data_IF_651754068423
#
_entry.id   IF_651754068423
#
_cell.length_a   1.000
_cell.length_b   1.000
_cell.length_c   1.000
_cell.angle_alpha   90.00
_cell.angle_beta   90.00
_cell.angle_gamma   90.00
#
_symmetry.space_group_name_H-M   'P 1'
#
loop_
_entity.id
_entity.type
_entity.pdbx_description
1 polymer ?
#
# COMPACT_ATOMS: atom_id res chain seq x y z
N UNK A 1 -10.89 4.15 -25.32
CA UNK A 1 -10.33 3.00 -24.40
C UNK A 1 -9.37 2.95 -24.15
N UNK A 2 -9.54 2.68 -22.86
CA UNK A 2 -8.80 3.18 -21.36
C UNK A 2 -7.70 1.73 -21.38
N UNK A 3 -6.42 2.48 -21.31
CA UNK A 3 -5.31 1.71 -21.20
C UNK A 3 -4.62 1.53 -20.12
N UNK A 4 -5.02 0.05 -19.75
CA UNK A 4 -4.91 -0.29 -17.95
C UNK A 4 -3.18 -1.41 -18.01
N UNK A 5 -2.40 -1.08 -17.04
CA UNK A 5 -0.90 -1.79 -16.83
C UNK A 5 -1.79 -2.17 -15.46
N UNK A 6 -1.51 -3.74 -15.39
CA UNK A 6 -1.62 -4.76 -14.13
C UNK A 6 -0.55 -5.07 -13.41
N UNK A 7 -0.24 -4.55 -11.97
CA UNK A 7 0.77 -4.86 -11.45
C UNK A 7 0.55 -5.72 -10.15
N UNK A 8 0.43 -6.69 -10.03
CA UNK A 8 0.07 -7.64 -9.41
C UNK A 8 1.11 -9.10 -8.90
N UNK A 9 1.70 -9.26 -7.82
CA UNK A 9 2.96 -10.37 -7.55
C UNK A 9 1.78 -11.60 -7.25
N UNK A 10 0.64 -11.84 -7.57
CA UNK A 10 -0.31 -13.05 -7.05
C UNK A 10 -0.64 -13.64 -8.37
N UNK A 11 0.20 -15.08 -9.11
CA UNK A 11 -0.54 -14.83 -10.75
C UNK A 11 -2.08 -14.97 -10.43
N UNK A 12 -2.80 -15.66 -10.04
CA UNK A 12 -4.26 -15.72 -9.74
C UNK A 12 -4.65 -14.68 -10.01
N UNK A 13 -4.29 -14.33 -8.72
CA UNK A 13 -4.65 -12.97 -8.69
C UNK A 13 -5.17 -11.54 -9.99
N UNK A 14 -3.71 -11.46 -10.34
CA UNK A 14 -3.39 -11.07 -11.66
C UNK A 14 -4.06 -11.68 -12.98
N UNK A 15 -4.44 -12.47 -13.34
CA UNK A 15 -4.84 -13.32 -14.38
C UNK A 15 -6.72 -13.05 -14.11
N UNK A 16 -7.29 -13.40 -12.64
CA UNK A 16 -8.71 -12.26 -12.47
C UNK A 16 -8.88 -10.93 -12.73
N UNK A 17 -7.79 -10.23 -12.26
CA UNK A 17 -8.04 -8.97 -12.76
C UNK A 17 -7.66 -8.53 -14.59
N UNK A 18 -7.39 -9.35 -14.91
CA UNK A 18 -6.99 -9.50 -16.43
C UNK A 18 -8.42 -9.71 -17.33
N UNK A 19 -9.01 -10.60 -16.55
CA UNK A 19 -10.29 -11.48 -17.12
C UNK A 19 -11.35 -10.72 -16.76
N UNK A 20 -11.46 -10.08 -16.00
CA UNK A 20 -12.24 -9.01 -15.05
C UNK A 20 -12.71 -7.59 -16.09
N UNK A 21 -11.38 -6.98 -16.03
CA UNK A 21 -11.36 -6.23 -16.61
C UNK A 21 -11.44 -6.08 -18.12
N UNK A 22 -10.74 -6.88 -18.72
CA UNK A 22 -11.01 -6.87 -20.28
C UNK A 22 -12.27 -7.64 -20.66
N UNK A 23 -13.25 -7.70 -19.74
CA UNK A 23 -14.58 -8.09 -19.83
C UNK A 23 -15.56 -6.75 -20.34
N UNK A 24 -15.02 -5.69 -19.99
CA UNK A 24 -15.77 -4.06 -20.39
C UNK A 24 -14.89 -3.87 -21.73
N UNK A 25 -15.90 -3.74 -22.61
CA UNK A 25 -15.83 -3.57 -23.68
C UNK A 25 -14.96 -1.48 -23.96
N UNK A 26 -14.99 -1.03 -23.18
CA UNK A 26 -14.08 -0.10 -22.82
C UNK A 26 -12.55 -0.09 -22.69
N UNK A 27 -12.29 -1.11 -21.87
CA UNK A 27 -11.18 -1.21 -20.77
C UNK A 27 -10.49 -2.15 -21.90
N UNK A 28 -8.66 -2.29 -21.54
CA UNK A 28 -7.48 -2.57 -22.25
C UNK A 28 -6.71 -3.22 -21.49
N UNK A 29 -5.86 -4.09 -21.33
CA UNK A 29 -5.09 -4.68 -20.86
C UNK A 29 -3.75 -4.29 -21.36
N UNK A 30 -2.71 -3.33 -21.14
CA UNK A 30 -1.54 -3.25 -22.40
C UNK A 30 -0.57 -3.94 -21.52
N UNK A 31 -0.02 -4.49 -20.20
CA UNK A 31 0.60 -5.08 -19.68
C UNK A 31 0.30 -5.93 -18.60
N UNK A 32 0.66 -6.65 -18.06
CA UNK A 32 0.08 -7.51 -16.83
C UNK A 32 2.25 -7.94 -16.10
N UNK A 33 2.40 -7.42 -14.85
CA UNK A 33 3.30 -7.51 -14.78
C UNK A 33 3.59 -8.19 -13.16
N UNK A 34 4.57 -8.69 -12.61
CA UNK A 34 5.07 -9.10 -11.37
C UNK A 34 6.02 -8.79 -10.25
N UNK A 35 6.54 -7.28 -10.57
CA UNK A 35 7.14 -6.88 -10.04
C UNK A 35 7.34 -5.27 -9.94
N UNK A 36 8.11 -4.50 -8.99
CA UNK A 36 7.94 -3.00 -9.47
C UNK A 36 8.90 -2.69 -10.47
N UNK A 37 9.68 -2.97 -10.59
CA UNK A 37 10.82 -2.25 -12.00
C UNK A 37 10.03 -2.89 -13.32
N UNK A 38 9.60 -4.02 -13.68
CA UNK A 38 8.49 -4.49 -14.78
C UNK A 38 7.45 -3.70 -14.76
N UNK A 39 7.01 -2.84 -13.88
CA UNK A 39 5.48 -2.34 -14.06
C UNK A 39 6.17 -0.80 -14.19
N UNK A 40 7.64 -0.04 -13.85
CA UNK A 40 7.92 0.89 -14.15
C UNK A 40 8.38 1.12 -15.74
N UNK A 41 9.12 0.03 -16.32
CA UNK A 41 9.26 -0.37 -17.61
C UNK A 41 8.31 -0.43 -18.30
N UNK A 42 7.10 -1.19 -18.19
CA UNK A 42 6.07 -1.18 -19.19
C UNK A 42 4.86 0.16 -19.04
N UNK A 43 5.13 0.87 -17.67
CA UNK A 43 4.80 1.95 -17.82
C UNK A 43 4.69 3.08 -18.61
N UNK A 44 6.62 3.20 -18.77
CA UNK A 44 7.27 3.72 -19.61
C UNK A 44 6.75 3.79 -21.71
N UNK A 45 6.92 2.15 -21.71
CA UNK A 45 6.72 1.22 -22.80
C UNK A 45 5.17 1.53 -23.68
N UNK A 46 4.43 1.38 -22.53
CA UNK A 46 3.11 1.65 -23.08
C UNK A 46 2.20 2.31 -22.83
N UNK A 47 2.82 3.38 -22.20
CA UNK A 47 2.18 4.92 -21.69
C UNK A 47 0.45 4.52 -21.44
N UNK A 48 0.50 3.64 -20.17
CA UNK A 48 -0.83 3.38 -19.87
C UNK A 48 -1.57 4.47 -19.31
N UNK A 49 -2.89 4.65 -19.41
CA UNK A 49 -3.17 5.76 -19.13
C UNK A 49 -4.07 5.32 -17.50
N UNK A 50 -3.90 4.26 -16.85
CA UNK A 50 -4.07 3.93 -15.52
C UNK A 50 -3.20 2.76 -14.85
N UNK A 51 -2.52 2.79 -13.88
CA UNK A 51 -1.66 1.66 -13.82
C UNK A 51 -2.72 0.83 -12.25
N UNK A 52 -3.27 -0.27 -12.29
CA UNK A 52 -3.52 -0.82 -11.58
C UNK A 52 -2.82 -1.65 -10.62
N UNK A 53 -2.47 -1.40 -8.76
CA UNK A 53 -1.29 -1.66 -8.60
C UNK A 53 -1.40 -2.48 -7.10
N UNK A 54 -1.37 -3.75 -7.05
CA UNK A 54 -0.98 -4.39 -5.62
C UNK A 54 -0.29 -3.70 -4.51
N UNK A 55 -1.27 -3.50 -3.16
CA UNK A 55 -0.64 -2.19 -2.46
C UNK A 55 0.31 -3.60 -1.76
N UNK A 56 0.35 -4.63 -1.82
CA UNK A 56 1.91 -5.45 -1.21
C UNK A 56 2.55 -6.12 -2.43
N UNK A 57 2.82 -5.81 -3.46
CA UNK A 57 3.54 -5.95 -4.55
C UNK A 57 5.33 -5.70 -3.67
N UNK A 58 6.30 -6.45 -3.66
CA UNK A 58 7.01 -6.37 -3.12
C UNK A 58 8.04 -5.41 -3.57
N UNK A 59 9.27 -4.71 -2.80
CA UNK A 59 9.79 -4.12 -3.27
C UNK A 59 9.81 -2.35 -3.13
N UNK A 60 10.29 -1.66 -4.17
CA UNK A 60 9.87 -0.03 -4.38
C UNK A 60 8.56 0.21 -5.05
N UNK A 61 8.29 1.63 -3.82
CA UNK A 61 6.62 1.71 -3.73
C UNK A 61 6.36 2.28 -5.23
N UNK A 62 5.84 1.48 -5.75
CA UNK A 62 5.68 1.73 -7.74
C UNK A 62 4.93 2.81 -7.89
N UNK A 63 3.56 3.11 -6.73
CA UNK A 63 3.01 4.70 -6.99
C UNK A 63 3.58 5.92 -7.45
N UNK A 64 5.05 5.95 -6.09
CA UNK A 64 5.92 7.02 -6.13
C UNK A 64 6.83 6.98 -7.61
N UNK A 65 7.34 5.60 -8.06
CA UNK A 65 8.01 5.77 -9.47
C UNK A 65 7.18 6.22 -10.25
N UNK A 66 5.67 5.49 -10.60
CA UNK A 66 4.83 5.76 -11.66
C UNK A 66 4.54 7.53 -11.62
N UNK A 67 4.63 7.98 -10.52
CA UNK A 67 3.98 9.23 -10.78
C UNK A 67 5.56 10.66 -11.11
N UNK A 68 6.54 9.83 -10.75
CA UNK A 68 7.43 10.31 -11.24
C UNK A 68 8.05 10.06 -12.86
N UNK A 69 7.74 8.97 -13.12
CA UNK A 69 8.56 9.19 -14.49
C UNK A 69 7.10 8.84 -15.28
N UNK A 70 5.84 8.75 -15.01
CA UNK A 70 4.99 8.18 -15.87
C UNK A 70 3.78 9.42 -15.54
N UNK A 71 3.47 10.19 -15.26
CA UNK A 71 3.21 11.36 -14.47
C UNK A 71 1.34 11.49 -15.22
N UNK A 72 1.49 10.80 -16.34
CA UNK A 72 -0.21 10.47 -17.11
C UNK A 72 -0.99 9.99 -16.54
N UNK A 73 0.01 8.69 -16.39
CA UNK A 73 -0.88 6.93 -15.62
C UNK A 73 -0.90 7.39 -14.03
N UNK A 74 -2.85 6.89 -14.06
CA UNK A 74 -3.57 7.20 -12.97
C UNK A 74 -2.82 6.23 -12.37
N UNK A 75 -2.78 6.53 -10.81
CA UNK A 75 -2.55 4.71 -9.44
C UNK A 75 -4.18 4.25 -9.49
N UNK A 76 -4.07 3.08 -9.23
CA UNK A 76 -5.59 3.15 -8.17
C UNK A 76 -4.75 1.32 -7.67
N UNK A 77 -4.74 1.92 -6.32
CA UNK A 77 -3.89 1.01 -5.48
C UNK A 77 -5.14 -0.49 -5.08
N UNK A 78 -4.50 -1.51 -4.92
CA UNK A 78 -5.66 -2.49 -4.47
C UNK A 78 -5.17 -3.04 -3.29
N UNK A 79 -5.91 -3.64 -2.36
CA UNK A 79 -5.25 -4.81 -1.30
C UNK A 79 -6.30 -5.22 -0.66
N UNK A 80 -5.99 -6.86 -0.86
CA UNK A 80 -6.44 -7.71 -0.23
C UNK A 80 -6.93 -7.93 1.47
N UNK A 81 -6.08 -7.16 1.99
CA UNK A 81 -7.02 -6.41 3.45
C UNK A 81 -6.30 -4.93 3.66
N UNK A 82 -7.36 -4.25 3.21
CA UNK A 82 -7.03 -2.61 3.74
C UNK A 82 -7.01 -2.05 4.85
N UNK A 83 -6.39 -1.51 5.34
CA UNK A 83 -6.03 -1.10 6.53
C UNK A 83 -6.27 0.77 6.49
N UNK A 84 -6.65 1.77 7.38
CA UNK A 84 -6.83 2.88 7.66
C UNK A 84 -5.94 3.35 7.38
N UNK A 85 -4.85 3.23 7.68
CA UNK A 85 -3.42 3.58 8.01
C UNK A 85 -2.74 3.86 6.70
N UNK A 86 -2.78 2.50 5.64
CA UNK A 86 -2.76 2.26 3.96
C UNK A 86 -3.60 3.38 3.51
N UNK A 87 -4.49 3.11 3.58
CA UNK A 87 -5.79 4.07 2.60
C UNK A 87 -5.08 5.58 2.88
N UNK A 88 -5.11 6.00 4.29
CA UNK A 88 -4.52 7.18 4.73
C UNK A 88 -3.21 7.52 4.06
N UNK A 89 -2.17 6.54 3.54
CA UNK A 89 -1.01 6.96 3.11
C UNK A 89 -0.90 6.65 1.69
N UNK A 90 -1.66 6.30 1.13
CA UNK A 90 -2.30 5.75 -0.44
C UNK A 90 -2.94 7.47 -0.74
N UNK A 91 -3.54 7.78 -0.55
CA UNK A 91 -4.20 9.30 -0.47
C UNK A 91 -3.24 10.44 -0.15
N UNK A 92 -2.70 9.77 0.59
CA UNK A 92 -1.51 11.60 1.31
C UNK A 92 -0.70 11.47 -0.10
N UNK A 93 -0.26 10.37 -0.80
CA UNK A 93 0.68 10.32 -2.38
C UNK A 93 0.13 10.51 -3.50
N UNK A 94 0.42 9.78 -4.59
CA UNK A 94 0.18 10.04 -5.91
C UNK A 94 -0.78 9.69 -6.21
N UNK A 95 -1.14 8.42 -5.31
CA UNK A 95 -2.48 7.70 -6.03
C UNK A 95 -4.11 8.41 -5.76
N UNK A 96 -4.45 8.38 -7.05
CA UNK A 96 -6.11 8.53 -6.86
C UNK A 96 -6.89 7.69 -6.35
N UNK A 97 -6.37 6.68 -6.48
CA UNK A 97 -7.50 5.13 -6.09
C UNK A 97 -6.99 4.51 -5.44
N UNK A 98 -7.84 3.99 -4.46
CA UNK A 98 -7.53 2.59 -3.35
C UNK A 98 -9.37 1.90 -2.97
N UNK A 99 -8.73 0.97 -3.49
CA UNK A 99 -9.92 -0.02 -3.69
C UNK A 99 -9.74 -1.61 -2.81
N UNK A 100 -10.57 -2.15 -2.25
CA UNK A 100 -10.32 -3.27 -1.51
C UNK A 100 -10.48 -4.81 -2.88
N UNK A 101 -9.73 -5.88 -3.20
CA UNK A 101 -9.84 -6.92 -4.22
C UNK A 101 -11.17 -7.46 -3.58
N UNK A 102 -12.34 -7.06 -2.45
CA UNK A 102 -13.28 -7.66 -2.02
C UNK A 102 -14.52 -6.93 -3.21
N UNK A 103 -14.26 -5.57 -3.80
CA UNK A 103 -15.08 -5.18 -4.42
C UNK A 103 -15.86 -5.98 -5.78
N UNK A 104 -16.98 -6.16 -6.16
CA UNK A 104 -17.29 -6.49 -7.39
C UNK A 104 -16.65 -6.10 -8.66
N UNK A 105 -16.91 -6.78 -9.44
CA UNK A 105 -16.16 -6.38 -11.12
C UNK A 105 -16.23 -4.78 -11.58
N UNK A 106 -18.24 -4.96 -11.33
CA UNK A 106 -18.24 -3.37 -11.82
C UNK A 106 -17.61 -2.14 -10.97
N UNK A 107 -17.69 -2.28 -9.75
CA UNK A 107 -16.96 -0.98 -9.15
C UNK A 107 -15.69 -1.11 -9.45
N UNK A 108 -14.61 -2.19 -9.53
CA UNK A 108 -13.35 -2.25 -9.94
C UNK A 108 -13.48 -1.54 -11.61
N UNK A 109 -14.43 -1.71 -12.66
CA UNK A 109 -14.10 -1.14 -13.90
C UNK A 109 -14.32 0.03 -13.59
N UNK A 110 -15.47 0.50 -13.05
CA UNK A 110 -15.91 2.56 -12.19
C UNK A 110 -14.46 2.98 -11.95
N UNK A 111 -13.60 2.17 -10.91
CA UNK A 111 -12.60 3.02 -10.00
C UNK A 111 -11.66 3.36 -11.28
N UNK A 112 -11.55 2.35 -12.14
CA UNK A 112 -10.32 2.33 -13.21
C UNK A 112 -11.25 3.68 -14.19
N UNK A 113 -12.13 3.73 -14.44
CA UNK A 113 -13.20 4.65 -15.46
C UNK A 113 -12.60 6.34 -14.70
N UNK A 114 -13.04 6.44 -13.17
CA UNK A 114 -12.92 7.70 -12.87
C UNK A 114 -11.24 7.49 -12.61
N UNK A 115 -10.51 6.75 -12.02
CA UNK A 115 -8.88 7.17 -11.94
C UNK A 115 -8.42 7.68 -13.58
N UNK A 116 -9.15 7.15 -14.50
CA UNK A 116 -8.59 7.78 -15.69
C UNK A 116 -8.96 8.86 -16.14
N UNK A 117 -10.35 9.67 -15.74
CA UNK A 117 -10.46 11.02 -15.88
C UNK A 117 -10.14 11.64 -14.50
N UNK A 118 -8.77 11.08 -13.69
CA UNK A 118 -8.11 11.92 -13.01
C UNK A 118 -9.13 12.44 -12.03
N UNK A 119 -10.17 11.81 -11.28
CA UNK A 119 -10.95 11.99 -9.92
C UNK A 119 -10.39 10.67 -9.41
N UNK A 120 -10.63 10.89 -7.92
CA UNK A 120 -10.16 10.12 -6.60
C UNK A 120 -11.62 8.90 -6.81
N UNK A 121 -11.03 7.36 -6.92
CA UNK A 121 -11.72 6.71 -6.35
C UNK A 121 -11.07 5.42 -5.40
N UNK A 122 -12.39 5.82 -4.36
CA UNK A 122 -12.07 5.60 -3.12
C UNK A 122 -13.67 5.22 -2.79
N UNK A 123 -13.36 3.86 -1.77
CA UNK A 123 -14.81 3.19 -1.25
C UNK A 123 -15.22 4.24 -0.14
N UNK A 124 -16.01 4.60 0.66
CA UNK A 124 -17.11 5.61 1.13
C UNK A 124 -16.22 4.84 2.41
N UNK A 125 -16.18 3.58 2.85
CA UNK A 125 -16.10 2.76 3.91
C UNK A 125 -14.72 3.12 4.54
N UNK A 126 -13.70 2.96 3.85
CA UNK A 126 -12.31 2.64 3.70
C UNK A 126 -12.01 4.56 4.12
N UNK A 127 -12.70 5.56 3.23
CA UNK A 127 -12.41 6.91 3.16
C UNK A 127 -12.66 7.07 4.57
N UNK A 128 -13.92 6.83 5.20
CA UNK A 128 -14.55 7.62 6.68
C UNK A 128 -13.40 6.64 7.47
N UNK A 129 -12.66 5.32 7.62
CA UNK A 129 -12.01 4.80 8.20
C UNK A 129 -10.73 5.29 8.15
N UNK A 130 -10.20 6.07 7.61
CA UNK A 130 -9.15 6.49 6.82
C UNK A 130 -8.86 7.71 7.51
N UNK A 131 -9.90 8.80 7.75
CA UNK A 131 -9.89 9.88 8.43
C UNK A 131 -10.10 9.73 9.82
N UNK A 132 -10.82 8.87 10.44
CA UNK A 132 -10.80 8.39 11.79
C UNK A 132 -9.56 7.61 12.25
N UNK A 133 -8.56 7.75 11.56
CA UNK A 133 -7.43 6.58 12.21
C UNK A 133 -6.20 7.78 12.65
N UNK A 134 -5.99 7.55 13.86
CA UNK A 134 -5.24 8.25 14.48
C UNK A 134 -3.68 8.61 13.70
N UNK A 135 -3.40 10.21 14.11
CA UNK A 135 -1.98 10.31 13.69
C UNK A 135 -0.93 9.22 14.73
N UNK A 136 0.36 9.22 14.00
CA UNK A 136 0.88 8.05 14.46
C UNK A 136 1.97 9.06 15.45
N UNK A 137 2.30 8.38 17.13
CA UNK A 137 2.37 8.85 17.88
C UNK A 137 3.83 8.99 17.88
N UNK A 138 4.64 7.96 16.96
CA UNK A 138 5.76 7.48 17.38
C UNK A 138 6.60 8.53 16.78
N UNK A 139 8.24 8.23 17.00
CA UNK A 139 9.35 9.17 16.23
C UNK A 139 9.51 8.08 15.39
N UNK A 140 10.53 8.68 14.57
CA UNK A 140 10.75 7.91 13.47
C UNK A 140 11.58 6.86 13.98
N UNK A 141 12.90 6.82 15.17
CA UNK A 141 13.50 5.58 15.76
C UNK A 141 12.81 4.85 16.82
N UNK A 142 11.36 5.31 17.59
CA UNK A 142 10.70 4.22 17.69
C UNK A 142 10.05 3.66 16.84
N UNK A 143 9.62 4.11 15.66
CA UNK A 143 9.29 3.34 14.20
C UNK A 143 10.55 2.41 14.07
N UNK A 144 11.74 2.24 13.62
CA UNK A 144 12.81 1.57 13.40
C UNK A 144 12.62 0.31 14.25
N UNK A 145 12.65 0.50 15.21
CA UNK A 145 12.85 -0.33 17.11
C UNK A 145 11.56 -1.58 16.42
N UNK A 146 10.10 -0.64 16.59
CA UNK A 146 8.71 -1.55 15.80
C UNK A 146 8.94 -2.38 14.99
N UNK A 147 9.50 -2.11 14.05
CA UNK A 147 9.58 -2.48 12.56
C UNK A 147 10.33 -4.24 12.55
N UNK A 148 11.46 -3.97 13.12
CA UNK A 148 12.55 -4.77 13.56
C UNK A 148 11.76 -6.03 14.20
N UNK A 149 11.05 -5.29 15.64
CA UNK A 149 10.00 -6.29 16.08
C UNK A 149 9.06 -6.87 15.73
N UNK A 150 8.22 -5.94 14.73
CA UNK A 150 6.88 -6.83 14.20
C UNK A 150 8.02 -7.96 13.19
N UNK A 151 9.42 -8.32 12.92
CA UNK A 151 9.77 -9.55 12.48
C UNK A 151 10.32 -10.33 13.29
N UNK A 152 9.67 -9.94 15.06
CA UNK A 152 10.30 -11.15 16.26
C UNK A 152 11.46 -10.99 16.25
N UNK A 153 11.90 -10.00 15.93
CA UNK A 153 14.05 -9.81 16.80
C UNK A 153 13.71 -10.04 18.38
N UNK A 154 14.96 -10.78 18.87
CA UNK A 154 14.96 -10.16 20.54
C UNK A 154 15.60 -8.87 20.17
N UNK A 155 15.15 -8.11 21.79
CA UNK A 155 15.98 -7.08 21.72
C UNK A 155 17.32 -6.57 22.04
N UNK A 156 18.44 -7.77 21.84
CA UNK A 156 19.53 -8.01 21.65
C UNK A 156 19.57 -7.94 20.02
N UNK A 157 19.15 -8.52 19.30
CA UNK A 157 19.43 -8.19 17.62
C UNK A 157 18.83 -7.27 17.02
N UNK A 158 17.81 -6.35 17.98
CA UNK A 158 17.27 -4.98 17.70
C UNK A 158 18.40 -4.37 18.07
N UNK A 159 18.80 -4.33 18.88
CA UNK A 159 20.12 -3.73 19.42
C UNK A 159 21.15 -3.58 18.46
N UNK A 160 21.81 -4.59 17.80
CA UNK A 160 22.89 -5.04 17.08
C UNK A 160 22.67 -4.45 15.78
N UNK A 161 21.55 -4.74 15.21
CA UNK A 161 20.77 -3.83 13.62
C UNK A 161 20.42 -2.08 13.73
N UNK A 162 20.39 -1.72 14.80
CA UNK A 162 20.32 -0.21 14.93
C UNK A 162 21.59 0.34 15.93
N UNK A 163 22.99 -0.48 16.22
CA UNK A 163 23.71 0.47 16.73
C UNK A 163 23.51 1.02 18.03
N UNK A 164 22.74 0.23 18.88
CA UNK A 164 21.84 0.81 20.07
C UNK A 164 22.53 -0.42 21.05
N UNK A 165 22.24 0.09 22.64
CA UNK A 165 22.33 -0.67 23.78
C UNK A 165 20.79 -1.24 23.94
N UNK A 166 21.24 -2.56 24.67
CA UNK A 166 19.53 -3.23 24.65
C UNK A 166 18.99 -2.29 25.99
N UNK A 167 19.57 -2.01 26.56
CA UNK A 167 19.00 -1.40 27.73
C UNK A 167 17.86 0.00 26.48
N UNK A 168 18.62 1.01 25.57
CA UNK A 168 18.47 1.88 24.74
C UNK A 168 16.93 0.98 24.26
N UNK A 169 17.10 -0.18 23.44
CA UNK A 169 16.06 -0.60 23.16
C UNK A 169 14.91 -0.87 23.65
N UNK A 170 14.91 -1.65 24.51
CA UNK A 170 13.97 -1.71 26.01
C UNK A 170 12.99 -0.40 26.31
N UNK A 171 14.27 0.58 26.76
CA UNK A 171 13.33 2.10 26.71
C UNK A 171 12.50 2.51 25.31
N UNK A 172 13.04 2.30 24.29
CA UNK A 172 12.00 2.64 23.58
C UNK A 172 10.90 1.85 23.56
N UNK A 173 11.25 0.23 23.41
CA UNK A 173 9.77 -0.39 23.08
C UNK A 173 8.66 0.04 24.58
N UNK A 174 9.52 0.41 25.65
CA UNK A 174 8.63 1.02 26.93
C UNK A 174 7.53 2.07 26.36
N UNK A 175 8.19 3.13 25.95
CA UNK A 175 7.50 4.31 25.33
C UNK A 175 6.19 4.22 24.39
N UNK A 176 7.00 3.08 23.44
CA UNK A 176 6.43 2.66 22.25
C UNK A 176 4.86 2.24 22.68
N UNK A 177 4.90 1.71 23.70
CA UNK A 177 3.70 0.75 24.56
C UNK A 177 2.77 2.05 25.17
N UNK A 178 3.64 2.69 25.70
CA UNK A 178 3.09 4.19 26.64
C UNK A 178 2.33 4.77 25.63
N UNK A 179 2.41 5.26 24.71
CA UNK A 179 2.20 5.83 23.62
C UNK A 179 1.04 5.33 22.59
N UNK A 180 1.45 4.02 22.33
CA UNK A 180 0.17 3.31 21.60
C UNK A 180 -1.06 2.56 22.74
N UNK A 181 -0.78 2.51 23.77
CA UNK A 181 -1.71 2.26 25.19
C UNK A 181 -1.55 0.69 25.17
N UNK A 182 -0.41 0.18 24.80
CA UNK A 182 -0.29 -1.38 23.96
C UNK A 182 0.08 -2.26 25.85
N UNK A 183 -0.63 -3.22 25.79
CA UNK A 183 -0.35 -3.51 26.81
C UNK A 183 0.76 -4.69 26.68
N UNK A 184 1.51 -5.33 25.86
CA UNK A 184 2.98 -5.45 25.22
C UNK A 184 3.28 -5.52 24.01
N UNK A 185 4.71 -5.93 23.76
CA UNK A 185 5.15 -5.40 22.59
C UNK A 185 4.48 -6.15 21.04
N UNK A 186 3.76 -7.59 21.24
CA UNK A 186 2.97 -7.59 20.27
C UNK A 186 1.51 -6.40 19.88
N UNK A 187 1.47 -6.40 21.43
CA UNK A 187 -0.23 -5.85 20.65
C UNK A 187 0.35 -4.20 20.26
N UNK A 188 1.64 -3.71 20.98
CA UNK A 188 2.14 -2.28 20.36
C UNK A 188 2.23 -2.64 18.38
N UNK A 189 2.87 -3.89 18.15
CA UNK A 189 3.15 -4.52 16.74
C UNK A 189 1.70 -4.52 16.07
N UNK A 190 0.69 -5.24 16.58
CA UNK A 190 -0.46 -5.21 16.33
C UNK A 190 -1.08 -3.71 15.76
N UNK A 191 -1.27 -2.96 16.74
CA UNK A 191 -1.97 -1.35 17.11
C UNK A 191 -1.05 -0.95 15.67
N UNK A 192 -0.31 -0.81 15.87
CA UNK A 192 1.09 0.21 14.74
C UNK A 192 1.00 -0.39 13.40
N UNK A 193 0.43 -2.02 12.86
CA UNK A 193 0.18 -2.57 11.54
C UNK A 193 -1.10 -1.99 11.19
N UNK A 194 -2.32 -2.14 12.21
CA UNK A 194 -3.69 -1.95 11.68
C UNK A 194 -3.84 -0.76 11.71
N UNK A 195 -3.02 0.70 12.43
CA UNK A 195 -2.90 2.15 12.07
C UNK A 195 -2.06 2.46 10.80
N UNK A 196 -1.25 1.48 10.01
CA UNK A 196 -0.43 1.79 9.33
C UNK A 196 0.82 2.46 9.44
N UNK A 197 1.30 2.51 10.73
CA UNK A 197 2.40 2.48 11.16
C UNK A 197 3.78 2.48 10.80
N UNK A 198 3.84 1.33 10.61
CA UNK A 198 4.68 0.18 9.88
C UNK A 198 4.38 -0.81 9.05
#
# INVERSE_FOLDING_TARGET
MIQILIAEHLPLVRRGLLATLEAEPDLRVVAEVGCPEEAVRAALAYGPDVAVVDLDLPGLPVAVRLAELAPRCGVLMLSARPNPGQVRKALAGPALGFMSLCVGPERLAEGVRQVAEGRRAIEAELAVAALQCATNPLTRRELDVLRIAAGGARSTEIADQLFLSVGTVRNHLSRIMCKTGARNRLDAVRIASDSGWI
#
